data_IF_445797894555
#
_entry.id   IF_445797894555
#
_cell.length_a   1.000
_cell.length_b   1.000
_cell.length_c   1.000
_cell.angle_alpha   90.00
_cell.angle_beta   90.00
_cell.angle_gamma   90.00
#
_symmetry.space_group_name_H-M   'P 1'
#
loop_
_entity.id
_entity.type
_entity.pdbx_description
1 polymer ?
#
# COMPACT_ATOMS: atom_id res chain seq x y z
N UNK A 1 -5.94 4.27 6.75
CA UNK A 1 -6.55 3.19 7.65
C UNK A 1 -5.78 3.43 9.23
N UNK A 2 -6.21 3.77 10.03
CA UNK A 2 -5.41 4.01 11.39
C UNK A 2 -4.75 2.62 12.22
N UNK A 3 -5.41 2.77 13.44
CA UNK A 3 -4.99 1.36 13.93
C UNK A 3 -6.64 0.04 14.40
N UNK A 4 -5.91 -0.89 14.24
CA UNK A 4 -7.27 -1.64 14.54
C UNK A 4 -8.72 -1.46 14.93
N UNK A 5 -8.93 -0.83 15.94
CA UNK A 5 -10.03 -0.33 16.31
C UNK A 5 -10.99 0.19 15.71
N UNK A 6 -10.74 0.94 15.28
CA UNK A 6 -11.47 1.86 13.88
C UNK A 6 -11.17 1.59 12.43
N UNK A 7 -10.66 0.44 12.11
CA UNK A 7 -10.46 -0.69 10.84
C UNK A 7 -11.94 -0.37 10.00
N UNK A 8 -12.78 -1.63 10.75
CA UNK A 8 -14.37 -1.65 10.66
C UNK A 8 -14.92 -0.78 10.17
N UNK A 9 -14.69 0.32 11.23
CA UNK A 9 -16.32 1.42 10.79
C UNK A 9 -15.32 2.63 9.44
N UNK A 10 -14.30 2.25 9.58
CA UNK A 10 -13.33 3.02 7.83
C UNK A 10 -13.31 2.31 6.85
N UNK A 11 -13.93 0.76 7.01
CA UNK A 11 -14.15 0.12 5.91
C UNK A 11 -15.43 0.17 5.32
N UNK A 12 -16.24 0.17 6.08
CA UNK A 12 -18.07 0.63 5.98
C UNK A 12 -18.11 2.16 5.07
N UNK A 13 -17.45 2.81 6.10
CA UNK A 13 -17.51 4.33 5.33
C UNK A 13 -17.20 4.43 3.97
N UNK A 14 -16.26 3.55 3.50
CA UNK A 14 -15.84 3.32 2.22
C UNK A 14 -17.18 2.65 1.21
N UNK A 15 -17.65 1.91 1.85
CA UNK A 15 -18.79 1.22 1.00
C UNK A 15 -19.92 2.00 1.02
N UNK A 16 -20.43 2.75 2.00
CA UNK A 16 -21.72 3.39 2.13
C UNK A 16 -21.40 4.99 1.17
N UNK A 17 -19.83 5.15 1.06
CA UNK A 17 -19.72 6.21 -0.05
C UNK A 17 -19.77 5.39 -1.92
N UNK A 18 -19.45 4.39 -1.84
CA UNK A 18 -19.81 2.99 -2.94
C UNK A 18 -21.64 3.40 -3.49
N UNK A 19 -22.34 3.11 -1.98
CA UNK A 19 -23.51 2.74 -2.44
C UNK A 19 -24.23 4.43 -2.48
N UNK A 20 -24.05 5.11 -2.38
CA UNK A 20 -24.17 6.73 -2.69
C UNK A 20 -23.58 7.02 -3.87
N UNK A 21 -22.80 6.19 -5.34
CA UNK A 21 -22.64 6.43 -6.01
C UNK A 21 -21.09 6.91 -6.54
N UNK A 22 -19.70 6.94 -5.13
CA UNK A 22 -19.17 7.29 -5.01
C UNK A 22 -17.91 6.71 -5.29
N UNK A 23 -17.97 6.08 -6.69
CA UNK A 23 -16.74 5.58 -7.01
C UNK A 23 -15.01 6.00 -7.25
N UNK A 24 -14.94 7.05 -7.09
CA UNK A 24 -13.19 7.62 -6.89
C UNK A 24 -13.02 7.05 -5.59
N UNK A 25 -13.42 6.24 -4.50
CA UNK A 25 -13.02 6.44 -3.16
C UNK A 25 -12.37 4.95 -2.84
N UNK A 26 -11.14 4.92 -1.98
CA UNK A 26 -10.57 3.75 -2.36
C UNK A 26 -9.81 3.76 -0.51
N UNK A 27 -9.67 2.45 -0.21
CA UNK A 27 -9.42 2.38 1.27
C UNK A 27 -7.84 1.77 1.56
N UNK A 28 -7.29 1.63 2.40
CA UNK A 28 -5.89 1.53 2.63
C UNK A 28 -5.81 0.27 3.79
N UNK A 29 -5.38 -0.75 3.68
CA UNK A 29 -5.51 -1.86 4.23
C UNK A 29 -4.27 -2.12 4.58
N UNK A 30 -3.69 -2.96 5.86
CA UNK A 30 -2.39 -3.13 6.41
C UNK A 30 -2.11 -4.41 6.72
N UNK A 31 -1.54 -5.06 5.45
CA UNK A 31 -0.64 -6.70 5.18
C UNK A 31 -0.33 -7.68 6.26
N UNK A 32 -0.09 -6.86 8.09
CA UNK A 32 0.51 -7.50 8.73
C UNK A 32 -1.22 -7.89 9.55
N UNK A 33 -1.84 -7.40 9.55
CA UNK A 33 -3.25 -7.26 10.05
C UNK A 33 -3.64 -8.96 9.88
N UNK A 34 -4.16 -10.16 10.42
CA UNK A 34 -4.70 -11.46 10.54
C UNK A 34 -5.95 -11.53 9.74
N UNK A 35 -6.75 -10.21 9.95
CA UNK A 35 -7.92 -9.66 9.02
C UNK A 35 -8.36 -9.48 7.53
N UNK A 36 -6.93 -8.75 7.13
CA UNK A 36 -6.35 -8.20 5.86
C UNK A 36 -7.34 -8.96 4.91
N UNK A 37 -6.75 -10.38 4.51
CA UNK A 37 -7.44 -10.96 3.80
C UNK A 37 -8.73 -11.75 3.46
N UNK A 38 -9.77 -11.20 4.50
CA UNK A 38 -11.08 -11.43 4.51
C UNK A 38 -11.56 -9.92 4.44
N UNK A 39 -11.38 -8.93 5.18
CA UNK A 39 -11.27 -7.25 4.85
C UNK A 39 -11.58 -7.52 3.45
N UNK A 40 -10.33 -7.76 2.38
CA UNK A 40 -10.37 -8.12 0.91
C UNK A 40 -11.37 -8.67 0.34
N UNK A 41 -11.94 -9.47 0.55
CA UNK A 41 -12.83 -10.41 0.27
C UNK A 41 -14.10 -9.90 0.30
N UNK A 42 -14.40 -9.62 1.69
CA UNK A 42 -15.40 -8.11 1.71
C UNK A 42 -15.42 -7.02 0.97
N UNK A 43 -14.49 -6.62 0.78
CA UNK A 43 -14.96 -4.94 -0.46
C UNK A 43 -14.57 -5.64 -1.47
N UNK A 44 -14.13 -6.73 -2.11
CA UNK A 44 -14.67 -7.45 -3.09
C UNK A 44 -15.65 -7.66 -3.84
N UNK A 45 -16.61 -8.46 -2.94
CA UNK A 45 -18.16 -8.77 -3.03
C UNK A 45 -18.99 -7.73 -3.03
N UNK A 46 -18.34 -6.45 -2.61
CA UNK A 46 -19.36 -5.48 -2.07
C UNK A 46 -18.75 -4.36 -3.34
N UNK A 47 -17.70 -4.50 -3.47
CA UNK A 47 -17.23 -2.80 -4.50
C UNK A 47 -17.08 -3.74 -5.73
N UNK A 48 -17.03 -5.01 -6.02
CA UNK A 48 -16.53 -5.69 -7.39
C UNK A 48 -15.52 -5.19 -8.09
N UNK A 49 -15.44 -4.56 -9.19
CA UNK A 49 -14.28 -4.19 -9.65
C UNK A 49 -14.08 -2.83 -9.62
N UNK A 50 -14.65 -2.08 -8.85
CA UNK A 50 -14.59 -0.72 -8.33
C UNK A 50 -13.55 -0.69 -7.44
N UNK A 51 -13.10 -1.78 -6.67
CA UNK A 51 -12.29 -1.86 -5.23
C UNK A 51 -11.31 -1.30 -5.88
N UNK A 52 -10.57 -0.06 -4.76
CA UNK A 52 -9.51 0.74 -4.87
C UNK A 52 -8.50 0.15 -3.43
N UNK A 53 -7.51 -0.52 -3.30
CA UNK A 53 -6.98 -0.55 -2.51
C UNK A 53 -5.50 0.21 -2.27
N UNK A 54 -5.13 0.16 -1.20
CA UNK A 54 -3.78 1.00 -0.69
C UNK A 54 -2.52 -0.21 0.39
N UNK A 55 -2.29 -0.73 -0.22
CA UNK A 55 -1.49 -2.01 0.79
C UNK A 55 -0.97 -1.27 1.01
N UNK A 56 -0.35 -1.28 2.53
CA UNK A 56 0.92 -0.66 3.26
C UNK A 56 1.18 -2.27 4.49
N UNK A 57 2.33 -2.45 4.88
CA UNK A 57 2.83 -3.07 5.93
C UNK A 57 2.38 -2.59 7.39
N UNK A 58 1.35 -1.57 7.66
CA UNK A 58 0.68 -1.48 9.02
C UNK A 58 2.00 -0.47 9.73
N UNK A 59 1.38 0.51 10.14
CA UNK A 59 2.68 1.08 11.05
C UNK A 59 2.22 1.50 12.77
N UNK A 60 1.63 0.57 13.15
CA UNK A 60 0.87 0.60 14.69
C UNK A 60 1.49 -0.38 15.05
N UNK A 61 1.97 -0.63 15.90
CA UNK A 61 2.72 -1.90 17.10
C UNK A 61 1.49 -2.36 17.75
N UNK A 62 0.81 -3.27 17.02
CA UNK A 62 -0.44 -4.65 17.26
C UNK A 62 -0.08 -5.40 17.91
N UNK A 63 -0.62 -5.97 18.89
CA UNK A 63 -0.97 -7.45 19.35
C UNK A 63 -0.45 -8.47 18.80
N UNK A 64 0.20 -9.59 18.98
CA UNK A 64 0.68 -10.39 18.31
C UNK A 64 -0.83 -11.53 17.75
N UNK A 65 -1.52 -11.14 19.16
CA UNK A 65 -2.69 -11.70 18.53
C UNK A 65 -4.11 -11.76 17.57
N UNK A 66 -3.25 -10.43 16.70
CA UNK A 66 -4.17 -9.83 16.10
C UNK A 66 -3.44 -9.38 14.64
N UNK A 67 -2.04 -9.65 14.35
CA UNK A 67 -1.00 -9.14 13.73
C UNK A 67 0.19 -10.09 13.96
N UNK A 68 0.78 -9.95 12.47
CA UNK A 68 2.41 -10.59 12.21
C UNK A 68 3.06 -9.62 12.72
N UNK A 69 4.18 -9.49 13.67
CA UNK A 69 5.07 -9.11 14.34
C UNK A 69 6.22 -8.98 13.78
N UNK A 70 6.70 -10.40 13.70
CA UNK A 70 8.21 -10.39 12.68
C UNK A 70 8.63 -10.14 11.46
N UNK A 71 9.20 -9.55 10.82
CA UNK A 71 9.62 -9.07 9.93
C UNK A 71 9.43 -9.61 8.86
N UNK A 72 10.04 -10.99 8.45
CA UNK A 72 9.47 -11.60 7.72
C UNK A 72 7.81 -12.07 7.29
N UNK A 73 7.41 -12.55 8.32
CA UNK A 73 5.94 -13.08 8.30
C UNK A 73 5.30 -11.51 7.73
N UNK A 74 5.31 -10.75 8.29
CA UNK A 74 4.92 -8.76 7.75
C UNK A 74 5.26 -9.15 5.92
N UNK A 75 6.22 -9.36 6.12
CA UNK A 75 6.57 -9.58 4.03
C UNK A 75 5.74 -10.74 3.49
N UNK A 76 5.97 -11.60 3.87
CA UNK A 76 4.99 -12.76 3.21
C UNK A 76 3.18 -12.33 3.69
N UNK A 77 2.94 -12.15 4.91
CA UNK A 77 1.63 -11.37 4.49
C UNK A 77 1.24 -10.38 3.85
N UNK A 78 2.02 -9.50 3.72
CA UNK A 78 2.08 -8.49 2.55
C UNK A 78 1.88 -8.58 1.52
N UNK A 79 2.70 -9.38 0.82
CA UNK A 79 3.13 -10.01 -0.30
C UNK A 79 1.57 -11.00 -0.71
N UNK A 80 1.39 -12.02 0.12
CA UNK A 80 -0.07 -12.35 0.02
C UNK A 80 -1.52 -11.53 -0.12
N UNK A 81 -1.23 -10.82 0.12
CA UNK A 81 -2.46 -9.84 0.42
C UNK A 81 -2.36 -9.14 -1.03
N UNK A 82 -1.15 -8.61 -1.58
CA UNK A 82 -1.13 -8.02 -2.88
C UNK A 82 -1.82 -8.87 -3.98
N UNK A 83 -1.18 -10.24 -3.78
CA UNK A 83 -1.63 -11.28 -4.72
C UNK A 83 -2.98 -11.27 -5.00
N UNK A 84 -3.17 -11.48 -3.16
CA UNK A 84 -4.80 -11.48 -3.66
C UNK A 84 -5.78 -9.92 -4.18
N UNK A 85 -5.43 -9.08 -3.92
CA UNK A 85 -5.80 -7.61 -4.43
C UNK A 85 -6.07 -7.48 -5.99
N UNK A 86 -4.66 -8.28 -6.57
CA UNK A 86 -4.66 -8.34 -7.65
C UNK A 86 -5.18 -9.40 -8.58
N UNK A 87 -5.19 -10.46 -7.73
CA UNK A 87 -6.44 -11.57 -8.54
C UNK A 87 -8.10 -11.22 -8.11
N UNK A 88 -8.20 -10.44 -7.17
CA UNK A 88 -9.70 -9.78 -6.71
C UNK A 88 -10.43 -9.18 -8.26
N UNK A 89 -8.97 -8.21 -9.42
CA UNK A 89 -9.29 -7.14 -10.12
C UNK A 89 -9.43 -5.93 -9.75
N UNK A 90 -8.88 -5.62 -8.38
CA UNK A 90 -8.86 -4.87 -7.77
C UNK A 90 -7.66 -3.64 -8.39
N UNK A 91 -8.36 -2.34 -8.21
CA UNK A 91 -6.59 -1.57 -8.26
C UNK A 91 -5.86 -1.69 -7.35
N UNK A 92 -4.63 -1.69 -7.56
CA UNK A 92 -3.38 -2.18 -6.24
C UNK A 92 -2.69 -0.93 -6.26
N UNK A 93 -2.22 -0.61 -5.27
CA UNK A 93 -1.63 0.78 -4.78
C UNK A 93 -0.47 0.13 -3.81
N UNK A 94 0.93 -0.51 -4.14
CA UNK A 94 1.79 -0.84 -3.50
C UNK A 94 2.64 0.11 -2.16
N UNK A 95 2.35 0.76 -1.40
CA UNK A 95 3.02 1.37 -0.71
C UNK A 95 3.75 0.80 0.42
N UNK A 96 5.68 0.58 -0.70
CA UNK A 96 6.21 0.36 0.70
C UNK A 96 7.29 0.86 -0.63
N UNK A 97 8.21 0.80 1.04
CA UNK A 97 9.75 1.00 0.47
C UNK A 97 10.78 -0.63 0.40
N UNK A 98 10.27 -1.49 0.52
CA UNK A 98 10.91 -2.74 1.27
C UNK A 98 11.48 -3.82 0.17
N UNK A 99 12.39 -3.94 -0.24
CA UNK A 99 12.85 -4.30 -1.82
C UNK A 99 12.40 -6.23 -1.98
N UNK A 100 12.18 -6.85 -0.27
CA UNK A 100 11.61 -8.01 -0.96
C UNK A 100 10.31 -8.22 -1.39
N UNK A 101 9.43 -7.19 -0.70
CA UNK A 101 7.85 -6.71 -1.14
C UNK A 101 7.72 -5.81 -2.62
N UNK A 102 8.83 -5.13 -3.17
CA UNK A 102 8.83 -4.87 -4.81
C UNK A 102 9.39 -5.73 -5.18
N UNK A 103 10.61 -6.43 -5.29
CA UNK A 103 10.62 -7.70 -6.36
C UNK A 103 9.48 -8.73 -6.27
N UNK A 104 8.72 -9.25 -4.93
CA UNK A 104 7.64 -9.41 -5.23
C UNK A 104 6.39 -9.33 -6.29
N UNK A 105 5.89 -8.29 -6.00
CA UNK A 105 5.24 -7.24 -6.68
C UNK A 105 5.95 -7.79 -8.17
N UNK A 106 6.84 -7.08 -8.71
CA UNK A 106 7.19 -7.00 -9.90
C UNK A 106 6.83 -8.29 -10.27
N UNK A 107 7.39 -9.26 -10.12
CA UNK A 107 7.45 -10.50 -10.43
C UNK A 107 5.81 -11.43 -10.68
N UNK A 108 5.18 -10.59 -9.54
CA UNK A 108 3.27 -10.78 -9.40
C UNK A 108 2.54 -10.37 -10.51
N UNK A 109 3.19 -9.05 -10.74
CA UNK A 109 2.78 -8.49 -11.95
C UNK A 109 3.16 -9.55 -13.45
N UNK A 110 4.38 -9.36 -13.76
CA UNK A 110 5.02 -10.20 -14.60
C UNK A 110 4.28 -11.61 -14.95
N UNK A 111 4.01 -12.03 -13.79
CA UNK A 111 3.11 -13.45 -13.80
C UNK A 111 1.94 -13.74 -14.53
N UNK A 112 1.16 -12.44 -14.34
CA UNK A 112 0.10 -12.02 -14.48
C UNK A 112 -0.29 -11.26 -16.00
N UNK A 113 0.50 -11.18 -16.58
CA UNK A 113 1.15 -10.22 -17.51
C UNK A 113 0.76 -8.89 -17.51
N UNK A 114 0.55 -8.56 -16.61
CA UNK A 114 0.91 -6.95 -16.04
C UNK A 114 1.79 -5.75 -16.31
N UNK A 115 1.91 -5.10 -16.68
CA UNK A 115 3.31 -4.61 -16.93
C UNK A 115 3.08 -2.61 -17.40
N UNK A 116 4.14 -2.24 -16.97
CA UNK A 116 4.32 -0.71 -17.53
C UNK A 116 3.52 -0.52 -18.86
N UNK A 117 2.78 0.62 -19.40
CA UNK A 117 2.58 0.68 -20.96
C UNK A 117 1.83 -0.62 -21.59
N UNK A 118 0.96 -1.78 -20.59
CA UNK A 118 0.14 -2.60 -20.97
C UNK A 118 -0.84 -2.37 -20.25
N UNK A 119 -1.85 -2.01 -20.86
CA UNK A 119 -3.80 -2.15 -20.38
C UNK A 119 -4.11 -3.18 -19.30
N UNK A 120 -4.63 -2.94 -18.57
CA UNK A 120 -4.84 -4.18 -17.42
C UNK A 120 -5.40 -5.28 -18.16
N UNK A 121 -4.65 -6.26 -18.17
CA UNK A 121 -5.66 -7.78 -19.05
C UNK A 121 -6.42 -8.41 -18.15
N UNK A 122 -6.74 -8.50 -16.92
CA UNK A 122 -7.36 -9.26 -16.09
C UNK A 122 -8.80 -8.98 -16.12
N UNK A 123 -9.69 -9.83 -17.26
CA UNK A 123 -10.96 -10.17 -17.30
C UNK A 123 -12.41 -9.51 -16.12
N UNK A 124 -11.26 -9.36 -15.22
CA UNK A 124 -12.42 -8.81 -13.93
C UNK A 124 -12.23 -7.22 -13.15
N UNK A 125 -11.24 -6.89 -14.55
CA UNK A 125 -10.69 -5.42 -13.81
C UNK A 125 -11.73 -4.67 -13.77
N UNK A 126 -11.21 -3.76 -12.92
CA UNK A 126 -12.39 -1.87 -13.59
C UNK A 126 -12.49 -1.43 -14.63
N UNK A 127 -12.96 -0.10 -15.06
CA UNK A 127 -12.49 0.42 -16.12
C UNK A 127 -11.71 1.47 -15.99
N UNK A 128 -10.54 1.93 -16.94
CA UNK A 128 -9.95 2.86 -16.39
C UNK A 128 -10.18 4.11 -15.83
N UNK A 129 -9.42 4.10 -15.13
CA UNK A 129 -9.64 5.72 -14.61
C UNK A 129 -8.63 6.65 -14.47
N UNK A 130 -9.08 7.80 -14.65
CA UNK A 130 -8.15 9.13 -14.55
C UNK A 130 -6.94 9.26 -13.63
N UNK A 131 -5.58 9.35 -14.10
CA UNK A 131 -4.23 9.07 -13.14
C UNK A 131 -4.12 8.43 -12.26
N UNK A 132 -4.41 7.03 -12.49
CA UNK A 132 -4.51 5.66 -12.14
C UNK A 132 -3.76 4.76 -13.65
N UNK A 133 -2.73 4.55 -12.77
CA UNK A 133 -2.29 3.34 -13.63
C UNK A 133 -2.59 2.18 -14.22
N UNK A 134 -2.26 0.61 -15.20
CA UNK A 134 -2.61 -0.45 -15.48
C UNK A 134 -2.87 -1.32 -14.21
N UNK A 135 -4.00 -1.01 -13.94
CA UNK A 135 -4.25 -1.67 -12.39
C UNK A 135 -3.50 -2.09 -11.50
N UNK A 136 -2.34 -1.22 -11.19
CA UNK A 136 -1.60 -0.89 -9.89
C UNK A 136 -0.86 0.32 -9.91
N UNK A 137 -0.60 1.01 -9.14
CA UNK A 137 0.55 1.71 -8.85
C UNK A 137 1.48 1.54 -7.97
N UNK A 138 3.14 1.93 -8.07
CA UNK A 138 4.46 2.40 -6.07
C UNK A 138 4.02 3.01 -5.97
N UNK A 139 3.70 3.20 -4.70
CA UNK A 139 3.85 4.51 -3.64
C UNK A 139 4.65 4.40 -2.91
N UNK A 140 5.32 5.61 -2.40
CA UNK A 140 6.33 6.16 -1.11
C UNK A 140 6.47 7.42 -0.48
N UNK A 141 6.97 7.30 0.20
CA UNK A 141 6.64 8.58 1.36
C UNK A 141 8.00 9.91 0.47
N UNK A 142 7.62 10.81 1.00
CA UNK A 142 8.48 11.93 0.34
C UNK A 142 9.86 11.29 1.43
N UNK A 143 10.92 11.71 0.08
CA UNK A 143 12.59 11.58 1.38
C UNK A 143 12.98 10.28 1.52
N UNK A 144 12.14 9.29 1.11
CA UNK A 144 12.47 8.03 1.84
C UNK A 144 12.94 7.04 1.10
N UNK A 145 14.02 6.23 0.27
CA UNK A 145 14.62 5.36 -0.74
C UNK A 145 14.43 5.99 -2.62
N UNK A 146 14.31 7.64 -2.52
CA UNK A 146 14.40 8.16 -3.58
C UNK A 146 14.66 7.30 -5.14
N UNK A 147 15.98 6.74 -5.27
CA UNK A 147 16.91 6.35 -6.48
C UNK A 147 15.48 4.83 -6.28
N UNK A 148 15.06 4.14 -5.86
CA UNK A 148 13.95 3.02 -6.06
C UNK A 148 12.83 3.92 -6.48
N UNK A 149 12.15 4.81 -6.15
CA UNK A 149 10.81 5.27 -7.09
C UNK A 149 11.63 5.66 -8.55
N UNK A 150 12.47 6.41 -8.43
CA UNK A 150 12.82 6.59 -9.90
C UNK A 150 13.45 5.74 -10.66
N UNK A 151 13.47 4.99 -10.23
CA UNK A 151 14.09 3.27 -11.19
C UNK A 151 12.94 2.72 -11.58
N UNK A 152 11.61 2.86 -10.69
CA UNK A 152 10.76 2.21 -11.02
C UNK A 152 9.77 3.19 -12.33
N UNK A 153 9.93 4.00 -11.74
CA UNK A 153 9.56 5.37 -12.85
C UNK A 153 10.13 5.72 -13.81
N UNK A 154 11.48 5.25 -14.24
CA UNK A 154 12.57 5.38 -15.19
C UNK A 154 12.04 3.69 -16.19
N UNK A 155 11.23 2.78 -15.73
CA UNK A 155 10.99 1.66 -16.18
C UNK A 155 9.23 1.58 -16.56
N UNK A 156 8.92 2.89 -16.73
CA UNK A 156 7.44 3.29 -17.10
C UNK A 156 6.46 3.02 -16.11
N UNK A 157 6.78 1.97 -14.52
CA UNK A 157 5.36 2.31 -13.47
C UNK A 157 4.66 3.43 -13.20
N UNK A 158 3.62 3.65 -13.17
CA UNK A 158 3.37 4.77 -12.45
C UNK A 158 3.83 4.90 -10.93
N UNK A 159 4.05 5.69 -10.38
CA UNK A 159 5.00 5.97 -9.09
C UNK A 159 4.21 6.80 -8.29
N UNK A 160 3.85 7.33 -7.10
CA UNK A 160 3.07 8.19 -6.42
C UNK A 160 3.87 8.81 -5.16
N UNK A 161 4.11 10.08 -5.49
CA UNK A 161 4.63 10.19 -3.80
C UNK A 161 3.59 11.02 -2.56
N UNK A 162 3.73 10.09 -1.60
CA UNK A 162 2.86 10.57 -0.31
C UNK A 162 3.27 11.83 0.37
N UNK A 163 3.00 13.05 0.29
CA UNK A 163 3.67 14.29 0.85
C UNK A 163 2.87 14.95 1.92
N UNK A 164 2.93 14.71 3.09
CA UNK A 164 2.88 15.55 3.88
C UNK A 164 3.22 16.46 4.50
N UNK A 165 1.74 17.81 4.20
CA UNK A 165 2.59 19.06 4.58
C UNK A 165 1.59 19.90 5.44
N UNK A 166 1.69 20.83 5.92
CA UNK A 166 1.17 22.02 6.59
C UNK A 166 1.71 22.54 7.69
N UNK A 167 1.82 23.70 8.65
CA UNK A 167 2.16 24.68 9.42
C UNK A 167 3.12 23.48 10.58
N UNK A 168 1.89 22.95 10.84
CA UNK A 168 2.34 21.89 12.50
C UNK A 168 3.04 20.19 12.04
N UNK A 169 4.22 20.25 10.97
CA UNK A 169 4.72 19.26 10.28
C UNK A 169 5.15 18.49 11.81
N UNK A 170 6.35 19.47 12.87
CA UNK A 170 6.62 19.26 13.82
C UNK A 170 5.86 17.94 14.81
N UNK A 171 4.73 18.45 15.42
CA UNK A 171 4.01 17.50 15.95
C UNK A 171 3.87 16.46 15.45
N UNK A 172 3.34 16.44 13.80
CA UNK A 172 2.83 15.56 13.38
C UNK A 172 3.95 14.28 13.33
N UNK A 173 5.70 15.04 13.10
CA UNK A 173 6.57 13.98 12.85
C UNK A 173 7.16 13.21 14.41
N UNK A 174 7.27 13.98 15.50
CA UNK A 174 7.02 13.29 16.97
C UNK A 174 5.91 12.76 17.12
N UNK A 175 4.31 12.64 16.91
CA UNK A 175 3.49 11.71 16.49
C UNK A 175 4.05 10.64 16.33
N UNK A 176 4.52 10.29 14.88
CA UNK A 176 4.56 9.07 14.40
C UNK A 176 5.89 8.50 14.79
N UNK A 177 7.15 9.29 15.63
CA UNK A 177 8.02 8.61 16.13
C UNK A 177 7.78 8.27 17.37
N UNK A 178 6.57 8.91 17.85
CA UNK A 178 6.07 7.75 19.15
C UNK A 178 5.56 6.76 19.24
N UNK A 179 4.49 6.94 18.11
CA UNK A 179 3.55 5.54 17.93
C UNK A 179 5.10 4.10 16.83
N UNK A 180 5.56 4.13 16.62
CA UNK A 180 6.55 3.92 16.55
C UNK A 180 8.15 3.88 16.42
N UNK A 181 8.73 3.56 17.20
CA UNK A 181 10.12 4.05 17.91
C UNK A 181 10.76 3.41 16.60
N UNK A 182 10.79 2.80 15.60
CA UNK A 182 11.36 1.86 14.41
C UNK A 182 11.74 2.77 13.49
N UNK A 183 11.04 4.04 13.69
CA UNK A 183 10.75 5.24 12.36
C UNK A 183 12.36 5.86 12.79
N UNK A 184 12.14 6.04 14.35
CA UNK A 184 13.23 6.99 14.54
C UNK A 184 14.54 6.03 14.47
N UNK A 185 14.58 4.51 14.60
CA UNK A 185 15.60 3.94 13.71
C UNK A 185 16.37 4.28 12.27
N UNK A 186 15.11 3.93 11.90
CA UNK A 186 15.01 3.99 10.15
C UNK A 186 15.37 5.80 9.68
N UNK A 187 14.91 6.23 10.56
CA UNK A 187 15.59 7.94 9.90
C UNK A 187 17.30 8.00 10.11
N UNK A 188 17.53 7.43 11.56
CA UNK A 188 19.01 7.54 11.91
C UNK A 188 19.73 6.97 11.18
N UNK A 189 19.49 5.57 10.77
CA UNK A 189 19.91 4.26 9.49
C UNK A 189 19.84 5.78 8.33
N UNK A 190 19.06 5.97 7.52
CA UNK A 190 18.97 7.14 6.41
C UNK A 190 20.05 8.41 6.72
N UNK A 191 20.34 8.97 7.64
CA UNK A 191 20.87 9.94 8.16
C UNK A 191 22.37 9.41 8.17
N UNK A 192 22.82 8.55 8.93
CA UNK A 192 24.28 7.59 9.06
C UNK A 192 24.61 7.42 8.05
N UNK A 193 23.82 6.29 7.41
CA UNK A 193 24.45 5.44 5.78
C UNK A 193 23.60 5.92 4.56
N UNK A 194 23.55 7.24 4.40
CA UNK A 194 23.02 7.81 3.22
C UNK A 194 23.22 7.08 2.44
N UNK A 195 24.56 5.94 2.27
CA UNK A 195 24.67 5.34 0.62
C UNK A 195 23.76 4.51 0.58
N UNK A 196 22.88 3.61 1.59
CA UNK A 196 21.83 3.03 1.59
C UNK A 196 20.82 3.62 1.07
N UNK A 197 20.25 4.73 0.84
CA UNK A 197 19.72 5.58 0.06
C UNK A 197 19.95 6.65 -1.31
N UNK A 198 21.82 6.03 -1.04
CA UNK A 198 21.81 6.31 -2.96
C UNK A 198 22.56 5.40 -3.65
N UNK A 199 22.61 5.31 -5.08
CA UNK A 199 22.64 4.25 -5.94
C UNK A 199 23.96 3.34 -5.64
#
# INVERSE_FOLDING_TARGET
MEDHRVTSDTIQVVIDLHEKGFTNVGTVLQGRLFRTPDDINNLQQRLSSFADYRICKGIYLEPDSISHTSYSQIVEATNACIDRMLDAGAYTAIASHDLPVIKHTLASLKSREMGPNIEDPRKNAGPKRPHKGPGYEFQMLLGVRGPMRRKLAKQGHRTRVYIPYGEKWYEYSIRRLQENPTIGTQIAKAFIMPWTNRP
#
